data_IF_144872056618
#
_entry.id   IF_144872056618
#
_cell.length_a   1.000
_cell.length_b   1.000
_cell.length_c   1.000
_cell.angle_alpha   90.00
_cell.angle_beta   90.00
_cell.angle_gamma   90.00
#
_symmetry.space_group_name_H-M   'P 1'
#
loop_
_entity.id
_entity.type
_entity.pdbx_description
1 polymer ?
#
# COMPACT_ATOMS: atom_id res chain seq x y z
N UNK A 1 -9.24 -5.70 -13.52
CA UNK A 1 -7.52 -6.31 -12.44
C UNK A 1 -7.20 -5.13 -11.94
N UNK A 2 -6.30 -5.11 -10.84
CA UNK A 2 -5.49 -4.48 -10.54
C UNK A 2 -4.01 -4.36 -10.30
N UNK A 3 -3.38 -3.39 -10.84
CA UNK A 3 -2.17 -3.03 -11.02
C UNK A 3 -1.33 -2.66 -9.92
N UNK A 4 -0.08 -2.30 -9.47
CA UNK A 4 0.81 -1.61 -9.03
C UNK A 4 0.99 -0.44 -9.64
N UNK A 5 2.37 0.80 -9.06
CA UNK A 5 2.62 1.88 -9.46
C UNK A 5 3.70 1.30 -10.36
N UNK A 6 4.53 0.08 -10.30
CA UNK A 6 4.92 -0.36 -11.64
C UNK A 6 4.34 -1.21 -12.68
N UNK A 7 3.03 -0.90 -12.52
CA UNK A 7 2.52 -1.67 -13.77
C UNK A 7 2.37 -3.41 -13.46
N UNK A 8 2.49 -3.75 -12.97
CA UNK A 8 2.68 -5.25 -12.53
C UNK A 8 1.38 -5.71 -11.74
N UNK A 9 0.86 -6.49 -12.15
CA UNK A 9 -0.87 -7.43 -11.40
C UNK A 9 -0.41 -7.82 -9.94
N UNK A 10 -1.40 -7.40 -9.38
CA UNK A 10 -1.04 -7.61 -7.97
C UNK A 10 -1.60 -9.01 -7.92
N UNK A 11 -1.13 -9.59 -6.50
CA UNK A 11 -1.04 -10.63 -6.33
C UNK A 11 -2.70 -11.11 -6.04
N UNK A 12 -3.40 -10.65 -5.38
CA UNK A 12 -4.85 -10.33 -4.89
C UNK A 12 -5.44 -10.22 -6.18
N UNK A 13 -5.44 -9.66 -7.11
CA UNK A 13 -5.92 -9.56 -8.58
C UNK A 13 -6.40 -10.63 -9.28
N UNK A 14 -7.23 -11.35 -9.16
CA UNK A 14 -7.70 -12.62 -9.40
C UNK A 14 -7.68 -12.47 -11.47
N UNK A 15 -7.32 -13.28 -12.28
CA UNK A 15 -7.40 -13.44 -13.51
C UNK A 15 -7.85 -14.66 -14.35
N UNK A 16 -8.03 -14.06 -15.67
CA UNK A 16 -8.76 -15.49 -16.47
C UNK A 16 -9.72 -14.92 -17.86
N UNK A 17 -10.27 -15.34 -18.76
CA UNK A 17 -10.64 -15.03 -19.83
C UNK A 17 -11.71 -14.30 -19.80
N UNK A 18 -12.57 -13.64 -18.79
CA UNK A 18 -13.07 -12.52 -18.80
C UNK A 18 -13.20 -11.21 -18.15
N UNK A 19 -11.40 -11.31 -17.63
CA UNK A 19 -10.79 -10.30 -17.58
C UNK A 19 -10.49 -9.13 -18.63
N UNK A 20 -11.34 -7.60 -18.32
CA UNK A 20 -11.18 -6.99 -19.39
C UNK A 20 -10.29 -6.12 -19.60
N UNK A 21 -9.90 -5.26 -18.71
CA UNK A 21 -9.02 -4.38 -18.40
C UNK A 21 -7.86 -4.00 -17.05
N UNK A 22 -7.23 -3.15 -17.25
CA UNK A 22 -6.93 -3.29 -15.82
C UNK A 22 -6.65 -1.71 -15.19
N UNK A 23 -6.16 -1.53 -14.13
CA UNK A 23 -6.21 -0.37 -13.50
C UNK A 23 -5.21 0.09 -12.01
N UNK A 24 -4.83 1.09 -11.59
CA UNK A 24 -4.42 1.01 -10.28
C UNK A 24 -5.17 0.50 -9.44
N UNK A 25 -4.70 0.01 -8.38
CA UNK A 25 -5.54 -1.16 -6.98
C UNK A 25 -4.95 -1.33 -6.10
N UNK A 26 -3.40 -1.20 -6.47
CA UNK A 26 -2.60 -1.17 -5.25
C UNK A 26 -2.02 0.25 -5.01
N UNK A 27 -1.96 0.68 -3.65
CA UNK A 27 -1.54 1.89 -2.82
C UNK A 27 -2.26 2.89 -3.17
N UNK A 28 -3.62 2.67 -3.60
CA UNK A 28 -4.36 3.84 -3.77
C UNK A 28 -4.71 5.22 -2.71
N UNK A 29 -4.59 5.94 -2.81
CA UNK A 29 -4.93 7.43 -1.59
C UNK A 29 -6.68 7.39 -2.25
N UNK A 30 -7.82 7.15 -1.03
CA UNK A 30 -8.95 8.01 -1.58
C UNK A 30 -9.31 8.66 -0.08
N UNK A 31 -10.60 9.53 0.04
CA UNK A 31 -11.54 9.73 0.98
C UNK A 31 -11.50 8.92 1.89
N UNK A 32 -11.85 8.58 2.98
CA UNK A 32 -12.65 7.76 3.65
C UNK A 32 -13.45 8.68 4.58
N UNK A 33 -14.08 8.39 5.35
CA UNK A 33 -15.14 9.14 6.16
C UNK A 33 -14.65 10.05 7.13
N UNK A 34 -14.65 11.03 7.98
CA UNK A 34 -13.85 11.85 8.08
C UNK A 34 -12.89 11.65 10.01
N UNK A 35 -11.83 11.94 10.03
CA UNK A 35 -10.98 11.19 10.60
C UNK A 35 -10.58 9.81 10.86
N UNK A 36 -11.68 9.14 9.90
CA UNK A 36 -11.40 7.73 10.08
C UNK A 36 -9.89 6.89 9.33
N UNK A 37 -9.38 7.76 8.56
CA UNK A 37 -8.13 7.73 7.61
C UNK A 37 -7.22 7.76 9.28
N UNK A 38 -6.05 6.82 8.68
CA UNK A 38 -4.58 7.03 9.59
C UNK A 38 -3.52 7.23 8.76
N UNK A 39 -2.56 8.38 9.56
CA UNK A 39 -1.16 8.09 8.38
C UNK A 39 -0.15 8.25 9.17
N UNK A 40 1.27 7.95 9.34
CA UNK A 40 2.19 7.50 10.37
C UNK A 40 3.34 8.55 9.85
N UNK A 41 4.15 9.64 10.74
CA UNK A 41 5.33 9.93 10.57
C UNK A 41 6.55 9.40 11.64
N UNK A 42 7.41 9.10 10.64
CA UNK A 42 8.43 7.90 10.91
C UNK A 42 9.57 8.94 10.39
N UNK A 43 10.29 9.20 11.40
CA UNK A 43 11.80 9.31 11.94
C UNK A 43 12.39 8.87 11.98
N UNK A 44 14.24 9.00 11.18
CA UNK A 44 15.30 7.94 11.36
C UNK A 44 15.99 9.02 12.62
N UNK A 45 16.74 8.50 13.30
CA UNK A 45 17.73 9.30 13.77
C UNK A 45 18.98 8.34 14.08
N UNK A 46 20.05 8.88 13.11
CA UNK A 46 21.17 7.91 13.02
C UNK A 46 22.51 9.18 12.94
N UNK A 47 23.14 8.88 13.58
CA UNK A 47 24.88 9.74 13.99
C UNK A 47 23.99 10.97 13.99
N UNK A 48 23.51 11.60 14.88
CA UNK A 48 23.00 12.72 15.25
C UNK A 48 21.87 13.89 14.31
N UNK A 49 21.36 12.76 12.96
CA UNK A 49 20.92 12.99 11.98
C UNK A 49 19.22 13.05 12.07
N UNK A 50 18.37 13.63 12.32
CA UNK A 50 17.13 13.22 12.01
C UNK A 50 16.04 13.34 11.19
N UNK A 51 15.82 12.25 9.90
CA UNK A 51 15.37 12.28 8.51
C UNK A 51 14.31 11.44 8.07
N UNK A 52 13.16 12.35 8.11
CA UNK A 52 11.77 11.90 7.73
C UNK A 52 12.10 10.75 6.29
N UNK A 53 11.36 9.60 6.65
CA UNK A 53 11.05 8.55 5.75
C UNK A 53 9.69 8.00 5.04
N UNK A 54 9.58 7.82 4.00
CA UNK A 54 7.95 7.39 4.14
C UNK A 54 8.17 5.76 4.54
N UNK A 55 6.60 6.08 5.22
CA UNK A 55 6.07 5.09 5.93
C UNK A 55 4.35 4.98 5.72
N UNK A 56 3.63 4.28 6.42
CA UNK A 56 2.10 4.24 6.04
C UNK A 56 2.05 3.12 7.80
N UNK A 57 0.49 3.66 8.28
CA UNK A 57 0.30 2.82 9.10
C UNK A 57 -0.51 1.72 8.54
N UNK A 58 -1.29 0.96 9.77
CA UNK A 58 -1.82 -0.38 9.40
C UNK A 58 -3.46 0.19 9.98
N UNK A 59 -4.48 -0.36 9.01
CA UNK A 59 -5.78 -0.94 9.86
C UNK A 59 -5.60 -1.32 11.08
N UNK A 60 -6.33 -0.68 12.08
CA UNK A 60 -6.60 -1.11 13.63
C UNK A 60 -5.57 -0.49 14.52
N UNK A 61 -4.56 0.62 13.71
CA UNK A 61 -3.81 1.07 14.83
C UNK A 61 -4.54 2.74 15.72
N UNK A 62 -3.98 2.55 16.78
CA UNK A 62 -4.74 3.73 17.49
C UNK A 62 -3.87 5.26 17.17
N UNK A 63 -4.38 5.74 16.90
CA UNK A 63 -3.39 7.62 17.50
C UNK A 63 -2.77 7.85 18.32
N UNK A 64 -1.40 8.43 18.02
CA UNK A 64 -0.58 8.48 18.82
C UNK A 64 0.21 9.73 18.42
N UNK A 65 -0.14 10.70 19.12
CA UNK A 65 -0.15 12.33 19.27
C UNK A 65 1.25 12.37 19.76
N UNK A 66 1.75 11.82 20.85
CA UNK A 66 3.02 11.97 21.49
C UNK A 66 4.10 10.81 20.35
N UNK A 67 4.79 12.05 19.86
CA UNK A 67 5.88 10.77 19.19
C UNK A 67 6.20 9.63 20.28
N UNK A 68 6.37 8.22 19.89
CA UNK A 68 7.22 7.68 20.70
C UNK A 68 8.57 7.12 20.07
N UNK A 69 9.45 7.51 20.92
CA UNK A 69 10.90 7.43 20.73
C UNK A 69 11.62 6.00 20.97
N UNK A 70 12.33 5.04 20.21
CA UNK A 70 13.10 4.06 21.21
C UNK A 70 14.30 3.73 20.13
N UNK A 71 15.36 3.04 20.29
CA UNK A 71 15.78 2.51 19.47
C UNK A 71 15.74 1.05 18.64
N UNK A 72 16.63 0.79 17.43
CA UNK A 72 15.68 -0.11 16.94
C UNK A 72 16.73 -1.35 17.22
N UNK A 73 16.06 -2.42 16.86
CA UNK A 73 16.76 -3.59 16.98
C UNK A 73 16.16 -5.14 15.85
N UNK A 74 16.99 -5.31 15.06
CA UNK A 74 16.64 -6.20 14.06
C UNK A 74 16.07 -7.56 14.42
N UNK A 75 14.90 -7.82 13.75
CA UNK A 75 14.54 -8.96 14.37
C UNK A 75 13.93 -10.23 13.61
N UNK A 76 14.93 -9.98 12.41
CA UNK A 76 14.27 -10.85 11.46
C UNK A 76 12.91 -11.27 10.73
N UNK A 77 12.42 -11.82 10.36
CA UNK A 77 10.82 -11.95 10.26
C UNK A 77 9.84 -11.79 11.21
N UNK A 78 10.29 -11.11 12.85
CA UNK A 78 9.07 -11.45 13.88
C UNK A 78 8.78 -12.53 13.99
N UNK A 79 9.32 -13.91 13.82
CA UNK A 79 8.78 -15.09 14.23
C UNK A 79 9.65 -15.18 15.96
N UNK A 80 9.00 -15.73 16.44
CA UNK A 80 9.50 -16.10 18.30
C UNK A 80 11.04 -16.56 18.18
N UNK A 81 11.52 -17.48 17.24
CA UNK A 81 12.63 -18.06 17.11
C UNK A 81 13.60 -16.59 16.65
N UNK A 82 13.12 -15.42 16.18
CA UNK A 82 13.96 -14.20 15.72
C UNK A 82 14.24 -13.68 17.11
N UNK A 83 13.05 -13.68 17.93
CA UNK A 83 13.13 -13.04 19.00
C UNK A 83 13.89 -13.58 20.10
N UNK A 84 14.13 -14.78 20.27
CA UNK A 84 14.69 -15.55 21.58
C UNK A 84 16.30 -15.12 21.17
N UNK A 85 16.68 -14.51 19.24
CA UNK A 85 17.99 -14.34 19.05
C UNK A 85 18.39 -12.98 19.82
N UNK A 86 17.68 -11.79 19.76
CA UNK A 86 17.99 -10.74 20.31
C UNK A 86 16.97 -9.82 21.03
N UNK A 87 18.03 -8.62 21.59
CA UNK A 87 17.19 -8.66 23.18
C UNK A 87 15.84 -7.05 22.52
N UNK A 88 15.32 -7.03 21.88
CA UNK A 88 14.35 -5.75 22.24
C UNK A 88 13.41 -5.47 23.35
N UNK A 89 13.13 -5.59 24.35
CA UNK A 89 12.85 -5.10 25.50
C UNK A 89 13.09 -3.73 25.70
N UNK A 90 11.64 -2.95 25.81
CA UNK A 90 11.74 -1.66 26.45
C UNK A 90 11.99 -0.78 24.29
N UNK A 91 12.40 -1.47 23.19
CA UNK A 91 13.26 -0.65 21.56
C UNK A 91 12.02 -1.31 20.87
N UNK A 92 12.52 -0.48 20.08
CA UNK A 92 11.39 -0.85 18.80
C UNK A 92 12.49 -2.23 18.09
N UNK A 93 11.40 -3.10 17.95
CA UNK A 93 11.61 -3.88 17.05
C UNK A 93 11.77 -3.55 15.12
N UNK A 94 12.80 -3.52 14.61
CA UNK A 94 12.41 -3.96 12.74
C UNK A 94 12.38 -5.05 12.45
N UNK A 95 11.64 -5.48 11.69
CA UNK A 95 10.84 -6.14 11.61
C UNK A 95 10.98 -6.19 9.56
N UNK A 96 11.12 -8.02 9.03
CA UNK A 96 10.55 -7.91 7.56
C UNK A 96 9.48 -8.51 7.53
N UNK A 97 8.57 -7.78 6.23
CA UNK A 97 7.69 -8.67 5.96
C UNK A 97 7.88 -9.81 5.43
N UNK A 98 6.80 -10.55 5.62
CA UNK A 98 6.87 -12.38 5.27
C UNK A 98 5.93 -13.29 5.99
N UNK A 99 5.92 -14.72 5.33
CA UNK A 99 5.88 -15.90 6.49
C UNK A 99 4.47 -15.46 7.14
N UNK A 100 4.80 -14.58 7.93
CA UNK A 100 3.34 -14.54 9.33
C UNK A 100 3.02 -13.45 8.58
N UNK A 101 1.79 -13.36 9.52
CA UNK A 101 0.58 -12.13 9.48
C UNK A 101 1.26 -10.72 10.13
N UNK A 102 0.81 -10.14 9.72
CA UNK A 102 1.10 -8.93 10.56
C UNK A 102 0.70 -9.01 11.83
N UNK A 103 -0.04 -8.90 12.29
CA UNK A 103 -0.92 -9.68 13.63
C UNK A 103 0.29 -10.45 14.24
N UNK A 104 0.34 -11.75 14.05
CA UNK A 104 1.25 -12.46 14.29
C UNK A 104 2.90 -11.96 15.28
N UNK A 105 3.48 -11.00 14.04
CA UNK A 105 4.40 -10.49 13.89
C UNK A 105 4.76 -9.31 15.06
N UNK A 106 3.38 -8.49 15.28
CA UNK A 106 3.38 -7.51 16.64
C UNK A 106 2.72 -8.43 18.20
N UNK A 107 2.00 -9.57 18.19
CA UNK A 107 1.88 -10.35 19.33
C UNK A 107 3.44 -10.54 19.57
N UNK A 108 4.29 -11.34 18.61
CA UNK A 108 5.14 -12.07 19.11
C UNK A 108 6.58 -10.48 19.60
N UNK A 109 6.52 -9.74 18.91
CA UNK A 109 6.97 -8.49 19.34
C UNK A 109 7.07 -8.01 20.92
N UNK A 110 5.11 -8.11 21.03
CA UNK A 110 4.52 -7.50 22.42
C UNK A 110 5.30 -8.77 23.41
N UNK A 111 4.99 -9.74 22.85
CA UNK A 111 5.63 -10.98 24.22
C UNK A 111 7.06 -11.06 23.96
N UNK A 112 8.07 -10.07 23.78
CA UNK A 112 9.30 -10.03 23.71
C UNK A 112 9.64 -8.96 24.16
N UNK A 113 8.36 -8.25 24.56
CA UNK A 113 8.58 -6.30 25.83
C UNK A 113 8.69 -5.49 24.18
N UNK A 114 8.68 -5.63 23.39
CA UNK A 114 9.49 -4.14 22.78
C UNK A 114 8.29 -3.45 22.89
N UNK A 115 8.54 -2.13 22.61
CA UNK A 115 7.94 -0.73 22.74
C UNK A 115 7.32 -0.19 21.44
N UNK A 116 7.54 -0.92 20.34
CA UNK A 116 6.77 -0.74 19.51
C UNK A 116 7.89 -1.71 18.34
N UNK A 117 6.89 -1.67 16.88
CA UNK A 117 7.22 -2.12 16.07
C UNK A 117 7.62 -1.45 14.27
N UNK A 118 8.82 -1.34 13.82
CA UNK A 118 8.86 -0.92 12.63
C UNK A 118 8.65 -2.14 11.39
N UNK A 119 8.27 -2.38 10.99
CA UNK A 119 7.87 -3.52 9.93
C UNK A 119 8.71 -2.62 8.83
N UNK A 120 9.54 -3.54 7.54
CA UNK A 120 9.57 -3.26 6.57
C UNK A 120 8.98 -3.83 5.17
N UNK A 121 8.59 -3.16 4.34
CA UNK A 121 8.25 -3.87 2.98
C UNK A 121 9.41 -4.74 2.35
N UNK A 122 8.80 -6.22 1.86
CA UNK A 122 9.50 -7.36 1.17
C UNK A 122 9.60 -6.83 -0.34
N UNK A 123 8.68 -6.42 -1.15
CA UNK A 123 8.60 -5.41 -2.47
C UNK A 123 8.62 -4.16 -2.33
N UNK A 124 8.84 -3.50 -3.56
CA UNK A 124 9.23 -1.89 -3.95
C UNK A 124 7.80 -1.43 -3.39
N UNK A 125 7.39 -0.24 -2.52
CA UNK A 125 6.33 0.72 -2.28
C UNK A 125 6.39 0.33 -1.05
N UNK A 126 4.94 1.00 -0.46
CA UNK A 126 4.68 0.53 1.08
C UNK A 126 3.38 -0.29 0.46
N UNK A 127 3.03 -1.30 1.66
CA UNK A 127 1.72 -2.34 1.39
C UNK A 127 0.88 -1.66 2.66
N UNK A 128 -0.44 -1.22 2.75
CA UNK A 128 -1.12 -1.71 4.16
C UNK A 128 -1.95 -2.36 4.73
N UNK A 129 -1.34 -3.25 5.42
CA UNK A 129 -1.88 -4.23 6.25
C UNK A 129 -2.78 -4.00 7.41
N UNK A 130 -3.39 -5.16 8.00
CA UNK A 130 -4.60 -5.43 8.87
C UNK A 130 -3.94 -5.72 10.78
N UNK A 131 -4.15 -5.20 11.51
CA UNK A 131 -3.60 -5.81 12.74
C UNK A 131 -4.34 -6.48 13.47
N UNK A 132 -5.97 -6.25 13.12
CA UNK A 132 -6.81 -7.10 13.59
C UNK A 132 -7.43 -8.13 13.31
N UNK A 133 -8.10 -9.22 13.15
CA UNK A 133 -9.05 -10.00 12.60
C UNK A 133 -10.58 -9.28 11.40
N UNK A 134 -10.92 -8.43 12.52
CA UNK A 134 -11.96 -7.43 11.90
C UNK A 134 -11.64 -6.35 10.80
N UNK A 135 -10.03 -5.62 10.68
CA UNK A 135 -9.43 -5.01 10.36
C UNK A 135 -10.02 -3.42 11.49
N UNK A 136 -10.79 -3.18 12.01
CA UNK A 136 -11.59 -2.52 12.93
C UNK A 136 -11.20 -2.25 14.20
N UNK A 137 -10.67 -3.28 15.15
CA UNK A 137 -10.45 -3.07 16.44
C UNK A 137 -8.92 -2.62 16.53
N UNK A 138 -9.12 -1.03 17.25
CA UNK A 138 -7.79 -1.08 17.30
C UNK A 138 -7.37 -1.08 18.18
N UNK A 139 -5.34 -1.53 18.30
CA UNK A 139 -5.05 -2.06 19.60
C UNK A 139 -3.96 -1.17 19.78
N UNK A 140 -3.96 -1.14 21.00
CA UNK A 140 -3.22 0.06 21.88
C UNK A 140 -1.19 -0.34 22.21
N UNK A 141 -0.71 -0.22 20.84
CA UNK A 141 0.41 -0.72 20.27
C UNK A 141 1.01 -0.10 19.23
N UNK A 142 2.38 0.78 19.08
CA UNK A 142 2.93 1.24 18.09
C UNK A 142 3.23 0.35 16.84
N UNK A 143 2.76 0.29 15.62
CA UNK A 143 3.37 -0.31 14.61
C UNK A 143 3.06 0.64 13.60
N UNK A 144 4.04 0.69 12.26
CA UNK A 144 4.07 1.28 11.34
C UNK A 144 4.71 0.40 10.03
N UNK A 145 4.94 0.69 9.23
CA UNK A 145 5.40 0.02 7.65
C UNK A 145 6.05 1.44 7.08
N UNK A 146 7.59 0.67 6.97
CA UNK A 146 8.56 1.73 5.88
C UNK A 146 8.59 0.48 4.98
N UNK A 147 9.56 1.57 3.61
CA UNK A 147 9.72 0.81 1.91
C UNK A 147 11.25 -0.11 2.47
N UNK A 148 10.81 -1.14 1.99
CA UNK A 148 11.76 -2.14 1.61
C UNK A 148 13.57 -1.87 1.31
N UNK A 149 13.41 -0.12 0.95
CA UNK A 149 14.79 0.10 1.05
C UNK A 149 15.63 0.99 2.07
N UNK A 150 14.53 1.34 2.99
CA UNK A 150 14.72 2.01 4.08
C UNK A 150 15.14 0.82 5.30
N UNK A 151 14.45 -0.11 5.13
CA UNK A 151 14.56 -1.29 6.11
C UNK A 151 15.71 -2.20 5.71
N UNK A 152 16.13 -2.35 4.23
CA UNK A 152 17.71 -2.91 4.04
C UNK A 152 19.17 -2.20 4.12
N UNK A 153 18.41 -0.54 3.95
CA UNK A 153 20.04 0.40 4.77
C UNK A 153 19.47 0.22 6.04
N UNK A 154 18.84 0.38 6.87
CA UNK A 154 19.02 -0.29 8.39
C UNK A 154 19.52 -1.47 8.79
N UNK A 155 19.17 -2.81 7.99
CA UNK A 155 20.17 -4.22 8.35
C UNK A 155 21.38 -3.57 8.71
N UNK A 156 21.97 -3.01 7.08
CA UNK A 156 22.98 -2.59 7.07
C UNK A 156 23.84 -1.86 8.00
N UNK A 157 23.41 -1.42 8.16
CA UNK A 157 23.64 0.01 9.45
C UNK A 157 23.58 -0.85 10.83
N UNK A 158 22.72 -1.41 11.14
CA UNK A 158 22.89 -2.21 12.47
C UNK A 158 23.74 -3.50 12.28
N UNK A 159 23.83 -4.14 11.38
CA UNK A 159 25.11 -5.48 11.38
C UNK A 159 26.38 -4.42 11.07
N UNK A 160 26.71 -3.33 11.39
CA UNK A 160 27.84 -2.65 11.07
C UNK A 160 28.21 -2.22 12.68
N UNK A 161 27.42 -2.41 13.41
CA UNK A 161 27.42 -2.00 14.85
C UNK A 161 27.19 -0.82 15.25
N UNK A 162 26.41 -0.48 14.19
CA UNK A 162 25.78 1.53 14.49
C UNK A 162 24.66 1.65 15.43
N UNK A 163 24.24 2.20 15.80
CA UNK A 163 23.12 2.54 16.40
C UNK A 163 21.84 3.42 15.68
N UNK A 164 20.51 2.85 15.79
CA UNK A 164 19.95 4.17 15.13
C UNK A 164 18.92 4.00 16.11
N UNK A 165 17.69 4.80 15.74
CA UNK A 165 16.38 5.15 16.87
C UNK A 165 15.53 5.37 15.82
N UNK A 166 14.28 4.95 16.39
CA UNK A 166 13.22 5.56 15.43
C UNK A 166 12.32 6.91 16.19
N UNK A 167 11.55 7.53 15.49
CA UNK A 167 10.41 8.57 16.04
C UNK A 167 9.25 8.23 15.64
N UNK A 168 8.78 7.68 16.13
CA UNK A 168 6.77 7.58 15.69
C UNK A 168 5.72 8.04 15.92
N UNK A 169 4.74 8.47 15.22
CA UNK A 169 3.60 8.80 15.46
C UNK A 169 2.71 8.46 14.32
N UNK A 170 1.25 8.29 14.94
CA UNK A 170 0.07 8.12 14.07
C UNK A 170 -0.87 9.52 14.38
N UNK A 171 -1.15 9.82 13.17
CA UNK A 171 -2.50 11.14 12.88
C UNK A 171 -3.42 10.65 12.30
N UNK A 172 -4.66 11.11 12.47
CA UNK A 172 -5.81 10.80 11.63
C UNK A 172 -5.97 11.99 10.10
N UNK A 173 -6.20 11.35 9.09
CA UNK A 173 -6.73 12.00 8.31
C UNK A 173 -7.76 11.41 7.85
N UNK A 174 -8.29 12.40 6.85
CA UNK A 174 -10.06 12.23 5.90
C UNK A 174 -8.87 11.29 4.66
N UNK A 175 -8.31 10.78 4.85
CA UNK A 175 -7.38 9.68 3.36
C UNK A 175 -7.03 8.38 3.69
N UNK A 176 -7.00 7.75 3.32
CA UNK A 176 -6.52 6.42 3.33
C UNK A 176 -5.99 5.54 1.92
N UNK A 177 -4.67 4.97 1.94
CA UNK A 177 -4.36 4.13 0.73
C UNK A 177 -5.11 2.68 1.43
N UNK A 178 -5.88 2.39 0.11
CA UNK A 178 -6.52 0.88 0.02
C UNK A 178 -5.78 0.30 -1.16
N UNK A 179 -5.81 -1.43 -0.81
CA UNK A 179 -5.63 -2.54 -2.39
C UNK A 179 -7.03 -3.03 -2.17
N UNK A 180 -6.69 -3.00 -3.44
CA UNK A 180 -8.61 -3.98 -4.11
C UNK A 180 -8.21 -3.73 -5.39
N UNK A 181 -9.09 -5.01 -6.09
CA UNK A 181 -10.13 -4.68 -7.83
C UNK A 181 -10.84 -3.31 -7.63
N UNK A 182 -11.04 -3.37 -6.03
CA UNK A 182 -12.87 -2.64 -5.52
C UNK A 182 -11.71 -1.01 -5.75
N UNK A 183 -10.69 -0.94 -6.16
CA UNK A 183 -9.48 0.26 -6.15
C UNK A 183 -9.69 0.12 -7.74
N UNK A 184 -9.33 -0.49 -8.40
CA UNK A 184 -9.16 -0.40 -9.68
C UNK A 184 -10.61 -0.15 -10.28
N UNK A 185 -11.64 -0.08 -10.05
CA UNK A 185 -12.31 -0.62 -10.64
C UNK A 185 -13.38 1.12 -10.73
N UNK A 186 -13.27 1.94 -9.84
CA UNK A 186 -13.68 3.15 -9.81
C UNK A 186 -13.01 4.58 -10.90
N UNK A 187 -11.34 4.06 -10.92
CA UNK A 187 -10.71 4.32 -12.19
C UNK A 187 -11.23 4.21 -13.62
N UNK A 188 -11.43 2.99 -13.98
CA UNK A 188 -12.03 2.33 -15.55
C UNK A 188 -13.14 2.73 -15.29
N UNK A 189 -13.80 3.27 -14.25
CA UNK A 189 -15.82 3.55 -14.41
C UNK A 189 -15.42 5.19 -14.44
N UNK A 190 -14.28 6.16 -13.56
CA UNK A 190 -14.56 7.32 -14.41
C UNK A 190 -13.99 7.82 -15.62
N UNK A 191 -12.98 7.01 -16.27
CA UNK A 191 -12.64 6.96 -17.64
C UNK A 191 -13.48 6.78 -18.72
N UNK A 192 -14.69 5.60 -18.17
CA UNK A 192 -15.90 5.52 -18.80
C UNK A 192 -17.11 6.71 -18.95
N UNK A 193 -17.07 7.31 -17.74
CA UNK A 193 -17.65 8.58 -17.65
C UNK A 193 -17.29 9.51 -18.47
N UNK A 194 -16.02 9.90 -18.98
CA UNK A 194 -15.28 10.82 -19.40
C UNK A 194 -15.44 10.56 -21.02
N UNK A 195 -15.36 9.56 -21.31
CA UNK A 195 -15.74 9.13 -22.41
C UNK A 195 -17.29 9.61 -22.90
N UNK A 196 -17.68 8.88 -22.19
CA UNK A 196 -19.34 9.09 -22.07
C UNK A 196 -19.76 10.68 -22.37
N UNK A 197 -19.20 11.59 -21.63
CA UNK A 197 -19.36 12.46 -21.39
C UNK A 197 -19.00 13.48 -22.70
N UNK A 198 -17.51 13.31 -23.12
CA UNK A 198 -16.83 13.63 -24.30
C UNK A 198 -17.96 13.54 -26.10
N UNK A 199 -17.98 12.13 -25.50
CA UNK A 199 -18.82 11.83 -27.07
C UNK A 199 -19.93 12.71 -27.01
N UNK A 200 -20.71 12.80 -25.75
CA UNK A 200 -22.32 13.65 -25.98
C UNK A 200 -21.66 14.75 -26.26
N UNK A 201 -20.88 15.52 -25.75
CA UNK A 201 -20.19 16.64 -26.22
C UNK A 201 -20.00 17.13 -27.32
N UNK A 202 -19.44 16.32 -28.23
CA UNK A 202 -18.80 16.00 -29.52
C UNK A 202 -19.90 16.05 -30.93
N UNK A 203 -20.77 14.97 -30.50
CA UNK A 203 -21.90 14.43 -31.06
C UNK A 203 -22.87 14.50 -31.31
N UNK A 204 -23.30 15.69 -30.64
CA UNK A 204 -25.15 16.68 -30.96
C UNK A 204 -25.00 16.32 -29.62
N UNK A 205 -25.66 15.33 -28.03
CA UNK A 205 -25.92 15.09 -27.31
C UNK A 205 -26.38 13.82 -28.09
N UNK A 206 -25.31 12.80 -28.65
CA UNK A 206 -25.77 11.39 -28.38
C UNK A 206 -25.14 11.03 -27.37
N UNK A 207 -25.54 9.87 -27.55
CA UNK A 207 -24.76 8.17 -26.14
C UNK A 207 -24.96 6.98 -26.72
N UNK A 208 -23.06 6.90 -26.56
CA UNK A 208 -22.71 5.55 -26.75
C UNK A 208 -23.04 4.62 -25.92
N UNK A 209 -24.10 3.43 -26.47
CA UNK A 209 -24.23 2.26 -25.64
C UNK A 209 -22.98 1.15 -24.92
N UNK A 210 -23.40 0.56 -23.82
CA UNK A 210 -22.47 0.34 -22.83
C UNK A 210 -21.08 -0.49 -23.75
N UNK A 211 -21.98 -1.08 -24.37
CA UNK A 211 -20.89 -2.05 -25.35
C UNK A 211 -19.59 -1.40 -26.01
N UNK A 212 -20.14 -0.28 -26.78
CA UNK A 212 -19.34 0.51 -27.56
C UNK A 212 -18.52 1.00 -26.63
N UNK A 213 -18.93 1.65 -25.46
CA UNK A 213 -17.72 2.19 -24.50
C UNK A 213 -17.08 1.18 -23.53
N UNK A 214 -17.44 0.26 -23.80
CA UNK A 214 -16.45 -0.92 -22.95
C UNK A 214 -15.34 -1.60 -24.37
N UNK A 215 -16.06 -1.11 -25.70
CA UNK A 215 -14.54 -1.81 -26.81
C UNK A 215 -14.05 -0.85 -26.54
N UNK A 216 -14.29 1.04 -27.30
CA UNK A 216 -13.42 1.89 -26.74
C UNK A 216 -12.23 1.78 -25.66
N UNK A 217 -12.82 1.99 -24.44
CA UNK A 217 -11.68 1.36 -23.73
C UNK A 217 -10.67 -0.08 -23.56
N UNK A 218 -11.30 -1.09 -24.27
CA UNK A 218 -10.22 -1.94 -24.47
C UNK A 218 -9.34 -1.90 -25.51
N UNK A 219 -9.71 -0.82 -26.58
CA UNK A 219 -9.06 -1.05 -27.96
C UNK A 219 -7.74 0.18 -27.65
N UNK A 220 -8.26 1.24 -27.06
CA UNK A 220 -7.33 2.12 -26.86
C UNK A 220 -6.38 2.38 -24.97
N UNK A 221 -6.62 1.16 -24.60
CA UNK A 221 -5.73 0.28 -23.37
C UNK A 221 -4.56 0.56 -23.80
N UNK A 222 -3.26 0.30 -23.27
CA UNK A 222 -1.83 0.02 -22.82
C UNK A 222 -1.62 -1.21 -22.73
N UNK A 223 -1.24 -1.87 -23.86
CA UNK A 223 -0.99 -3.14 -23.02
C UNK A 223 0.23 -3.37 -22.62
N UNK A 224 0.47 -4.28 -21.52
CA UNK A 224 1.27 -4.71 -21.13
C UNK A 224 1.86 -6.51 -20.79
N UNK A 225 3.17 -6.32 -20.54
CA UNK A 225 3.72 -7.68 -20.49
C UNK A 225 3.43 -8.87 -21.60
N UNK A 226 4.05 -10.06 -21.02
CA UNK A 226 3.38 -10.90 -21.75
C UNK A 226 1.85 -11.27 -21.11
N UNK A 227 0.72 -11.57 -22.17
CA UNK A 227 -0.65 -11.54 -21.35
C UNK A 227 -1.06 -12.74 -21.42
N UNK A 228 -0.04 -13.83 -21.42
CA UNK A 228 -0.30 -15.34 -21.11
C UNK A 228 -1.49 -15.90 -20.11
N UNK A 229 -2.48 -16.34 -20.56
CA UNK A 229 -4.12 -16.76 -19.71
C UNK A 229 -5.01 -15.35 -19.35
N UNK A 230 -4.55 -14.25 -20.00
CA UNK A 230 -5.05 -13.09 -19.90
C UNK A 230 -4.69 -12.37 -18.29
N UNK A 231 -4.28 -12.32 -18.38
CA UNK A 231 -3.48 -11.13 -16.71
C UNK A 231 -3.60 -10.10 -16.62
N UNK A 232 -3.82 -9.48 -18.03
CA UNK A 232 -4.13 -7.94 -18.07
C UNK A 232 -4.57 -7.53 -18.77
N UNK A 233 -5.78 -8.24 -19.46
CA UNK A 233 -7.10 -7.95 -19.80
C UNK A 233 -6.38 -7.14 -21.22
N UNK A 234 -7.11 -5.68 -21.67
CA UNK A 234 -6.37 -5.27 -22.47
C UNK A 234 -5.16 -4.59 -22.31
N UNK A 235 -4.93 -4.76 -21.42
CA UNK A 235 -3.82 -3.21 -20.50
C UNK A 235 -4.06 -2.85 -19.43
N UNK A 236 -3.47 -1.80 -19.25
CA UNK A 236 -4.37 -0.78 -18.18
C UNK A 236 -5.05 0.43 -19.14
N UNK A 237 -6.44 0.99 -18.31
CA UNK A 237 -6.76 1.84 -19.00
C UNK A 237 -6.59 3.41 -19.53
N UNK A 238 -6.71 3.59 -20.75
CA UNK A 238 -6.24 4.96 -20.67
C UNK A 238 -6.96 6.14 -21.18
N UNK A 239 -6.94 7.55 -20.18
CA UNK A 239 -7.68 8.50 -20.27
C UNK A 239 -7.80 9.35 -21.54
N UNK A 240 -6.92 9.53 -21.84
CA UNK A 240 -6.51 10.43 -22.81
C UNK A 240 -6.62 10.01 -24.25
N UNK A 241 -6.17 8.83 -24.10
CA UNK A 241 -6.72 7.87 -25.53
C UNK A 241 -7.88 7.73 -26.25
N UNK A 242 -8.86 7.06 -24.85
CA UNK A 242 -9.97 6.75 -25.30
C UNK A 242 -10.78 8.08 -24.70
N UNK A 243 -10.54 9.46 -24.37
CA UNK A 243 -11.66 10.56 -24.30
C UNK A 243 -10.57 10.91 -25.86
N UNK A 244 -9.87 10.73 -26.00
CA UNK A 244 -9.34 11.53 -28.04
C UNK A 244 -9.99 10.65 -28.48
N UNK A 245 -10.30 9.16 -28.76
CA UNK A 245 -10.81 8.22 -29.94
C UNK A 245 -12.42 8.62 -29.65
N UNK A 246 -13.22 9.06 -28.24
CA UNK A 246 -14.59 9.48 -28.14
C UNK A 246 -14.95 10.52 -28.98
N UNK A 247 -13.84 11.49 -28.80
CA UNK A 247 -14.19 13.01 -29.98
C UNK A 247 -14.28 12.94 -31.60
N UNK A 248 -13.94 11.89 -31.73
CA UNK A 248 -13.93 11.70 -33.37
C UNK A 248 -15.15 11.24 -33.78
#
# INVERSE_FOLDING_TARGET
GALDSTLTKTTFSQWGPELDITAPGAGVLSSVPMQSGRDSLVYLMIDGQKTKIKSVSFAGTKEITTPKIGSLVYAGLGKTDDFAKVNVAGKFALISRGEITFADKVKNAQAAKASGVVIFNNTLGLSQGTLSEDGKTEIDYTVVMIEQIEGQKLIALLNSGKVASTEVSTVKTNYALFDGTSMATPHVAGVAALVISTYKLKHGGKTLKPSEVRALLSQTAQALGPNQDNKYGAGIVQADRAVAAAAK
#
